data_IF_183420544612
#
_entry.id   IF_183420544612
#
_cell.length_a   1.000
_cell.length_b   1.000
_cell.length_c   1.000
_cell.angle_alpha   90.00
_cell.angle_beta   90.00
_cell.angle_gamma   90.00
#
_symmetry.space_group_name_H-M   'P 1'
#
loop_
_entity.id
_entity.type
_entity.pdbx_description
1 polymer ?
#
# COMPACT_ATOMS: atom_id res chain seq x y z
N UNK A 1 18.66 30.72 49.86
CA UNK A 1 18.34 29.73 48.75
C UNK A 1 17.96 29.87 47.98
N UNK A 2 18.45 29.17 46.48
CA UNK A 2 17.91 29.76 45.03
C UNK A 2 17.07 28.56 44.75
N UNK A 3 15.62 28.85 44.12
CA UNK A 3 14.49 27.98 43.73
C UNK A 3 15.44 27.09 42.49
N UNK A 4 15.29 25.86 42.42
CA UNK A 4 15.98 25.46 41.13
C UNK A 4 14.08 25.88 39.93
N UNK A 5 14.20 26.31 39.03
CA UNK A 5 13.44 26.25 38.38
C UNK A 5 13.71 24.96 37.53
N UNK A 6 12.78 24.00 37.54
CA UNK A 6 12.92 22.74 36.24
C UNK A 6 12.48 23.74 35.06
N UNK A 7 13.81 23.54 33.93
CA UNK A 7 12.98 24.06 32.22
C UNK A 7 12.77 22.69 31.66
N UNK A 8 10.88 22.41 31.80
CA UNK A 8 10.49 21.77 30.80
C UNK A 8 10.69 22.21 29.11
N UNK A 9 11.01 21.34 28.64
CA UNK A 9 11.28 21.90 26.94
C UNK A 9 10.05 22.01 27.07
N UNK A 10 9.22 22.91 26.38
CA UNK A 10 8.16 23.26 26.15
C UNK A 10 8.03 23.33 24.27
N UNK A 11 9.28 22.40 23.75
CA UNK A 11 8.83 22.27 22.16
C UNK A 11 8.37 21.35 21.54
N UNK A 12 7.34 20.08 22.24
CA UNK A 12 7.21 18.93 21.70
C UNK A 12 6.19 18.54 21.61
N UNK A 13 4.76 18.82 22.60
CA UNK A 13 3.45 18.13 22.61
C UNK A 13 2.97 18.34 21.59
N UNK A 14 2.69 19.85 21.59
CA UNK A 14 1.82 21.18 21.22
C UNK A 14 1.55 20.17 19.54
N UNK A 15 2.76 20.43 18.39
CA UNK A 15 2.57 19.90 16.89
C UNK A 15 2.38 19.07 17.18
N UNK A 16 2.84 17.26 17.78
CA UNK A 16 1.88 16.35 18.18
C UNK A 16 0.45 16.27 18.07
N UNK A 17 -0.31 16.75 18.88
CA UNK A 17 -1.42 17.20 19.20
C UNK A 17 -2.35 17.83 17.94
N UNK A 18 -1.93 18.70 17.57
CA UNK A 18 -2.21 20.04 16.71
C UNK A 18 -2.35 18.43 15.30
N UNK A 19 -1.51 18.12 15.02
CA UNK A 19 -1.26 17.10 13.66
C UNK A 19 -1.99 16.09 13.96
N UNK A 20 -2.50 15.69 14.96
CA UNK A 20 -3.50 14.35 15.26
C UNK A 20 -4.84 14.73 14.88
N UNK A 21 -4.92 16.10 15.61
CA UNK A 21 -6.55 16.36 15.23
C UNK A 21 -6.70 17.15 13.62
N UNK A 22 -6.14 17.92 12.77
CA UNK A 22 -5.71 17.71 11.51
C UNK A 22 -5.86 16.23 10.62
N UNK A 23 -5.01 15.59 11.53
CA UNK A 23 -5.16 14.36 10.90
C UNK A 23 -6.35 13.24 10.76
N UNK A 24 -7.44 13.80 12.14
CA UNK A 24 -8.80 13.19 11.85
C UNK A 24 -9.58 13.85 11.51
N UNK A 25 -9.25 15.40 11.19
CA UNK A 25 -10.39 15.99 9.95
C UNK A 25 -9.96 15.51 9.10
N UNK A 26 -9.06 15.25 8.68
CA UNK A 26 -8.40 14.41 6.88
C UNK A 26 -9.37 13.25 7.11
N UNK A 27 -9.26 12.29 7.56
CA UNK A 27 -10.11 11.24 7.75
C UNK A 27 -11.56 11.69 7.47
N UNK A 28 -11.88 12.66 8.20
CA UNK A 28 -13.33 12.64 8.60
C UNK A 28 -14.65 13.45 7.49
N UNK A 29 -13.57 13.76 5.95
CA UNK A 29 -13.72 14.21 4.96
C UNK A 29 -12.75 15.11 4.67
N UNK A 30 -12.17 15.86 5.16
CA UNK A 30 -10.76 16.88 5.09
C UNK A 30 -10.58 16.86 3.51
N UNK A 31 -10.00 15.28 3.36
CA UNK A 31 -9.23 15.03 2.12
C UNK A 31 -10.33 15.64 0.53
N UNK A 32 -11.84 15.99 0.69
CA UNK A 32 -12.46 16.13 -0.02
C UNK A 32 -11.92 18.11 -0.42
N UNK A 33 -11.98 18.45 0.39
CA UNK A 33 -11.91 19.85 0.86
C UNK A 33 -10.29 20.19 0.37
N UNK A 34 -9.61 19.78 0.12
CA UNK A 34 -7.83 19.67 -0.79
C UNK A 34 -8.26 19.35 -2.21
N UNK A 35 -9.05 18.07 -2.66
CA UNK A 35 -9.23 18.08 -4.12
C UNK A 35 -9.15 16.33 -4.07
N UNK A 36 -8.53 15.53 -2.87
CA UNK A 36 -8.14 14.16 -3.45
C UNK A 36 -9.82 13.58 -2.99
N UNK A 37 -10.38 13.17 -4.09
CA UNK A 37 -10.92 11.84 -4.70
C UNK A 37 -10.96 10.36 -3.79
N UNK A 38 -10.39 9.76 -3.28
CA UNK A 38 -10.03 9.01 -2.58
C UNK A 38 -8.82 9.38 -0.93
N UNK A 39 -9.24 9.07 -0.12
CA UNK A 39 -8.14 9.56 0.66
C UNK A 39 -6.60 8.42 0.92
N UNK A 40 -5.42 9.14 0.77
CA UNK A 40 -4.38 8.14 1.28
C UNK A 40 -3.70 8.69 2.04
N UNK A 41 -2.41 7.76 2.27
CA UNK A 41 -1.61 8.21 3.54
C UNK A 41 -0.16 9.48 3.04
N UNK A 42 -0.45 9.48 1.54
CA UNK A 42 -0.04 10.64 0.96
C UNK A 42 -0.46 11.66 1.06
N UNK A 43 -1.80 11.81 0.70
CA UNK A 43 -2.45 13.42 0.92
C UNK A 43 -2.58 13.41 2.06
N UNK A 44 -2.44 12.61 3.17
CA UNK A 44 -2.37 12.97 4.12
C UNK A 44 -0.93 13.36 4.80
N UNK A 45 -0.11 13.10 4.47
CA UNK A 45 1.29 13.90 4.40
C UNK A 45 1.27 15.20 3.94
N UNK A 46 0.68 15.34 2.40
CA UNK A 46 0.36 16.93 2.04
C UNK A 46 0.08 17.49 2.94
N UNK A 47 -1.18 17.01 3.17
CA UNK A 47 -1.95 17.98 4.32
C UNK A 47 -1.17 18.51 5.44
N UNK A 48 -0.82 17.58 6.10
CA UNK A 48 -0.19 17.90 7.41
C UNK A 48 1.32 18.76 7.22
N UNK A 49 1.73 18.90 5.86
CA UNK A 49 3.32 19.38 5.38
C UNK A 49 4.16 18.31 6.34
N UNK A 50 4.29 17.12 5.97
CA UNK A 50 5.11 16.25 6.97
C UNK A 50 5.82 15.16 5.46
N UNK A 51 6.50 14.57 5.98
CA UNK A 51 7.14 13.29 5.08
C UNK A 51 6.49 12.26 5.36
N UNK A 52 6.06 11.74 4.90
CA UNK A 52 5.39 10.01 5.02
C UNK A 52 5.60 9.25 5.95
N UNK A 53 7.30 9.01 5.87
CA UNK A 53 7.37 8.52 6.92
C UNK A 53 7.42 9.33 8.51
N UNK A 54 7.34 10.11 8.66
CA UNK A 54 7.29 10.86 10.15
C UNK A 54 5.54 10.06 10.32
N UNK A 55 4.79 9.74 9.22
CA UNK A 55 3.20 9.42 9.48
C UNK A 55 3.69 7.83 10.47
N UNK A 56 4.30 7.25 9.33
CA UNK A 56 4.21 5.98 9.75
C UNK A 56 5.16 5.95 11.08
N UNK A 57 6.20 6.44 11.50
CA UNK A 57 7.15 6.60 12.91
C UNK A 57 5.95 6.67 13.85
N UNK A 58 4.94 8.21 13.71
CA UNK A 58 4.12 8.21 14.90
C UNK A 58 3.12 6.87 15.04
N UNK A 59 2.91 6.36 13.94
CA UNK A 59 2.00 5.12 13.84
C UNK A 59 2.47 3.91 14.90
N UNK A 60 3.56 3.92 14.55
CA UNK A 60 4.39 3.18 15.42
C UNK A 60 4.34 3.28 16.81
N UNK A 61 4.56 4.76 17.44
CA UNK A 61 5.16 4.87 18.57
C UNK A 61 4.26 5.49 19.30
N UNK A 62 2.84 6.14 18.92
CA UNK A 62 1.46 6.29 19.27
C UNK A 62 0.52 4.64 18.85
N UNK A 63 0.82 4.28 19.81
CA UNK A 63 -0.40 3.04 20.01
C UNK A 63 -1.67 2.99 21.01
N UNK A 64 -1.62 4.23 21.59
CA UNK A 64 -2.85 4.89 21.80
C UNK A 64 -4.29 4.83 21.59
N UNK A 65 -5.31 4.05 22.05
CA UNK A 65 -6.84 4.56 21.08
C UNK A 65 -6.58 5.85 21.16
N UNK A 66 -7.02 6.17 19.66
CA UNK A 66 -7.24 7.41 19.05
C UNK A 66 -6.06 7.41 18.41
N UNK A 67 -4.54 7.52 18.72
CA UNK A 67 -3.33 7.26 17.93
C UNK A 67 -3.48 7.13 16.09
N UNK A 68 -2.13 7.75 16.20
CA UNK A 68 -1.75 7.47 14.05
C UNK A 68 -1.76 6.70 13.69
N UNK A 69 -2.02 5.29 14.81
CA UNK A 69 -1.88 4.08 14.03
C UNK A 69 -3.42 3.71 13.23
N UNK A 70 -4.57 4.01 14.55
CA UNK A 70 -6.14 4.17 14.03
C UNK A 70 -6.36 4.40 13.14
N UNK A 71 -5.62 6.26 13.10
CA UNK A 71 -6.09 7.12 11.68
C UNK A 71 -5.69 6.56 10.56
N UNK A 72 -4.54 5.67 10.30
CA UNK A 72 -3.71 4.86 9.03
C UNK A 72 -4.99 4.14 8.39
N UNK A 73 -5.30 3.39 9.92
CA UNK A 73 -5.76 2.63 9.33
C UNK A 73 -7.25 2.71 8.86
N UNK A 74 -7.98 4.05 9.89
CA UNK A 74 -9.14 4.22 9.29
C UNK A 74 -9.16 4.76 7.91
N UNK A 75 -7.86 5.23 7.83
CA UNK A 75 -7.77 6.04 5.65
C UNK A 75 -7.74 5.27 4.91
N UNK A 76 -7.12 4.12 5.36
CA UNK A 76 -6.98 2.94 4.33
C UNK A 76 -8.23 2.00 4.12
N UNK A 77 -9.28 2.03 5.19
CA UNK A 77 -9.93 1.02 5.10
C UNK A 77 -11.08 2.23 4.31
N UNK A 78 -11.39 3.69 4.54
CA UNK A 78 -11.90 4.25 3.84
C UNK A 78 -11.69 4.69 2.46
N UNK A 79 -10.41 4.70 2.23
CA UNK A 79 -9.74 4.21 0.67
C UNK A 79 -10.18 2.71 0.33
N UNK A 80 -10.45 2.19 1.02
CA UNK A 80 -10.98 0.67 0.50
C UNK A 80 -12.27 0.54 -0.09
N UNK A 81 -13.46 1.23 1.05
CA UNK A 81 -14.72 1.75 0.78
C UNK A 81 -14.83 2.24 -0.62
N UNK A 82 -14.14 3.36 -0.65
CA UNK A 82 -14.56 4.29 -1.68
C UNK A 82 -14.41 3.23 -2.93
N UNK A 83 -12.85 2.80 -2.75
CA UNK A 83 -12.72 2.31 -4.25
C UNK A 83 -13.52 1.00 -4.68
N UNK A 84 -13.90 0.19 -3.79
CA UNK A 84 -15.19 -0.35 -4.30
C UNK A 84 -15.96 0.42 -4.86
N UNK A 85 -17.03 1.46 -4.03
CA UNK A 85 -18.09 2.30 -4.37
C UNK A 85 -17.82 2.48 -5.61
N UNK A 86 -16.96 3.52 -5.94
CA UNK A 86 -16.69 4.18 -6.80
C UNK A 86 -16.41 3.48 -8.00
N UNK A 87 -15.71 2.56 -8.42
CA UNK A 87 -15.25 1.15 -8.63
C UNK A 87 -16.73 0.85 -9.50
N UNK A 88 -17.54 0.07 -8.61
CA UNK A 88 -18.79 -0.58 -8.94
C UNK A 88 -19.81 0.71 -9.35
N UNK A 89 -19.80 2.07 -9.20
CA UNK A 89 -21.05 2.72 -9.79
C UNK A 89 -20.17 3.04 -11.19
N UNK A 90 -19.03 2.97 -11.50
CA UNK A 90 -18.18 3.65 -12.59
C UNK A 90 -17.95 5.30 -12.59
N UNK A 91 -17.95 5.82 -11.17
CA UNK A 91 -17.43 6.93 -10.99
C UNK A 91 -15.23 6.74 -11.04
N UNK A 92 -15.09 6.03 -10.93
CA UNK A 92 -13.49 5.73 -11.17
C UNK A 92 -13.15 5.06 -12.18
N UNK A 93 -11.56 5.66 -12.62
CA UNK A 93 -11.43 4.49 -13.73
C UNK A 93 -10.99 3.57 -13.27
N UNK A 94 -11.29 2.16 -13.56
CA UNK A 94 -11.01 0.82 -13.22
C UNK A 94 -9.61 0.29 -13.01
N UNK A 95 -8.90 0.97 -14.04
CA UNK A 95 -7.63 0.33 -14.05
C UNK A 95 -7.02 0.95 -12.96
N UNK A 96 -7.06 1.98 -12.08
CA UNK A 96 -6.99 2.62 -11.31
C UNK A 96 -7.34 2.28 -9.71
N UNK A 97 -8.32 1.79 -9.44
CA UNK A 97 -8.79 1.51 -8.74
C UNK A 97 -8.25 -0.01 -8.48
N UNK A 98 -8.21 -0.55 -9.82
CA UNK A 98 -7.85 -2.36 -9.23
C UNK A 98 -6.46 -1.93 -9.03
N UNK A 99 -5.79 -1.39 -9.13
CA UNK A 99 -4.14 -0.99 -9.16
C UNK A 99 -4.44 -0.43 -7.46
N UNK A 100 -5.55 0.13 -6.76
CA UNK A 100 -5.53 0.56 -5.38
C UNK A 100 -5.83 -0.67 -4.48
N UNK A 101 -6.88 -1.40 -5.03
CA UNK A 101 -7.45 -2.29 -4.52
C UNK A 101 -6.63 -3.47 -4.31
N UNK A 102 -5.30 -3.83 -5.00
CA UNK A 102 -4.11 -4.55 -5.11
C UNK A 102 -3.64 -4.21 -4.04
N UNK A 103 -3.50 -2.87 -3.18
CA UNK A 103 -2.95 -3.02 -1.50
C UNK A 103 -3.60 -2.64 -0.83
N UNK A 104 -4.57 -3.09 -1.04
CA UNK A 104 -5.82 -3.92 0.16
C UNK A 104 -5.86 -5.55 0.07
N UNK A 105 -5.07 -6.07 -0.56
CA UNK A 105 -5.10 -7.69 -0.40
C UNK A 105 -5.93 -7.96 -1.36
N UNK A 106 -7.03 -7.12 -2.35
CA UNK A 106 -7.55 -7.98 -3.46
C UNK A 106 -6.17 -8.40 -4.55
N UNK A 107 -6.74 -9.63 -4.91
CA UNK A 107 -5.71 -10.42 -6.34
C UNK A 107 -6.99 -11.04 -7.33
N UNK A 108 -6.49 -10.49 -8.20
CA UNK A 108 -6.93 -11.06 -9.32
C UNK A 108 -6.49 -12.43 -9.78
N UNK A 109 -6.62 -13.87 -9.60
CA UNK A 109 -5.84 -14.88 -10.29
C UNK A 109 -6.96 -15.35 -11.91
N UNK A 110 -5.86 -15.32 -12.86
CA UNK A 110 -6.36 -15.82 -14.03
C UNK A 110 -5.54 -17.18 -14.13
N UNK A 111 -6.75 -17.97 -14.71
CA UNK A 111 -6.03 -19.11 -15.13
C UNK A 111 -5.56 -18.77 -16.76
N UNK A 112 -4.42 -19.47 -16.86
CA UNK A 112 -4.05 -19.53 -18.73
C UNK A 112 -3.59 -20.61 -18.73
N UNK A 113 -4.21 -21.39 -19.39
CA UNK A 113 -3.86 -22.91 -20.81
C UNK A 113 -3.43 -22.28 -22.21
N UNK A 114 -2.09 -22.62 -22.02
CA UNK A 114 -1.18 -22.39 -22.51
C UNK A 114 -1.61 -23.62 -23.75
N UNK A 115 -1.93 -23.52 -24.99
CA UNK A 115 -2.15 -24.53 -25.99
C UNK A 115 -1.69 -23.65 -27.11
N UNK A 116 -0.61 -24.65 -27.77
CA UNK A 116 0.01 -24.22 -29.19
C UNK A 116 -0.85 -25.11 -30.30
N UNK A 117 -0.84 -24.30 -30.79
CA UNK A 117 -1.91 -24.34 -32.62
C UNK A 117 -0.62 -25.32 -33.56
N UNK A 118 0.24 -24.82 -33.19
CA UNK A 118 2.02 -25.09 -33.94
C UNK A 118 1.95 -26.85 -33.30
N UNK A 119 1.60 -27.33 -32.52
CA UNK A 119 2.43 -28.46 -31.94
C UNK A 119 3.89 -28.14 -30.94
N UNK A 120 4.00 -26.58 -31.25
CA UNK A 120 5.68 -26.41 -30.59
C UNK A 120 5.70 -27.26 -28.78
N UNK A 121 4.51 -26.42 -27.82
CA UNK A 121 4.04 -27.10 -26.58
C UNK A 121 4.07 -28.38 -26.59
N UNK A 122 4.14 -29.29 -27.53
CA UNK A 122 3.48 -30.70 -27.67
C UNK A 122 4.83 -31.60 -27.26
N UNK A 123 4.94 -32.63 -26.14
CA UNK A 123 5.82 -33.43 -25.78
C UNK A 123 6.19 -34.19 -27.38
N UNK A 124 7.59 -34.17 -27.59
CA UNK A 124 8.17 -34.46 -28.49
C UNK A 124 8.80 -35.91 -28.30
N UNK A 125 8.85 -36.98 -29.07
CA UNK A 125 9.16 -38.41 -28.33
C UNK A 125 10.46 -38.32 -28.67
N UNK A 126 11.47 -38.37 -27.65
CA UNK A 126 12.95 -38.43 -27.07
C UNK A 126 14.16 -39.65 -28.64
N UNK A 127 14.37 -39.02 -29.01
CA UNK A 127 15.03 -40.08 -30.41
C UNK A 127 16.62 -40.52 -29.85
N UNK A 128 16.81 -41.67 -29.36
CA UNK A 128 17.89 -42.72 -29.36
C UNK A 128 18.95 -43.24 -29.94
N UNK A 129 19.92 -42.88 -30.38
CA UNK A 129 21.08 -43.30 -31.45
C UNK A 129 21.63 -43.85 -30.84
N UNK A 130 21.55 -45.02 -31.02
CA UNK A 130 22.72 -45.98 -30.99
C UNK A 130 23.82 -45.76 -32.04
N UNK A 131 25.41 -45.29 -31.31
CA UNK A 131 26.79 -45.59 -32.09
C UNK A 131 27.05 -46.91 -31.83
N UNK A 132 27.75 -47.19 -33.15
CA UNK A 132 28.83 -48.49 -32.36
C UNK A 132 30.09 -47.75 -32.32
N UNK A 133 30.47 -48.40 -31.77
CA UNK A 133 32.31 -47.96 -30.65
C UNK A 133 33.27 -48.79 -31.84
N UNK A 134 34.47 -47.79 -32.90
CA UNK A 134 35.01 -49.01 -33.45
C UNK A 134 36.06 -49.57 -32.36
N UNK A 135 35.99 -50.51 -32.87
CA UNK A 135 37.63 -51.27 -32.12
C UNK A 135 38.68 -50.64 -32.20
N UNK A 136 39.16 -50.71 -30.84
CA UNK A 136 40.57 -49.61 -31.17
C UNK A 136 41.90 -51.08 -31.36
N UNK A 137 42.12 -50.32 -32.70
CA UNK A 137 43.59 -51.55 -32.63
C UNK A 137 44.46 -51.42 -32.34
N UNK A 138 45.13 -52.22 -31.10
CA UNK A 138 46.18 -52.21 -30.50
C UNK A 138 47.80 -52.72 -31.32
#
# INVERSE_FOLDING_TARGET
MATEESKNEIGRPSKLAESKEKAREYLLGGYETIGDVVPSVAGLACYLGVARSSIYKWAGEDKSEDGFSDIVEGILSLQENKLLNGGLKGDYNPTIAKLLLAKHGYAEKQEVDNKSSDGSMSPKPTTIQLLPVEPKHE
#
